data_IF_392037039944
#
_entry.id   IF_392037039944
#
_cell.length_a   1.000
_cell.length_b   1.000
_cell.length_c   1.000
_cell.angle_alpha   90.00
_cell.angle_beta   90.00
_cell.angle_gamma   90.00
#
_symmetry.space_group_name_H-M   'P 1'
#
loop_
_entity.id
_entity.type
_entity.pdbx_description
1 polymer ?
#
# COMPACT_ATOMS: atom_id res chain seq x y z
N UNK A 1 4.91 12.06 -25.31
CA UNK A 1 3.88 10.85 -24.92
C UNK A 1 4.49 9.74 -24.90
N UNK A 2 4.09 8.41 -23.79
CA UNK A 2 4.54 7.42 -23.71
C UNK A 2 3.28 6.53 -23.82
N UNK A 3 3.38 5.19 -24.31
CA UNK A 3 2.53 4.58 -24.48
C UNK A 3 2.93 3.33 -23.61
N UNK A 4 2.09 2.78 -22.34
CA UNK A 4 2.52 1.75 -21.59
C UNK A 4 1.78 0.96 -21.79
N UNK A 5 2.03 -0.63 -22.28
CA UNK A 5 1.79 -2.03 -22.35
C UNK A 5 1.47 -2.37 -21.19
N UNK A 6 0.72 -2.98 -20.19
CA UNK A 6 1.32 -3.75 -18.93
C UNK A 6 0.75 -5.07 -19.34
N UNK A 7 1.06 -6.20 -19.44
CA UNK A 7 0.87 -7.30 -19.61
C UNK A 7 0.68 -7.93 -18.22
N UNK A 8 -0.45 -8.44 -18.01
CA UNK A 8 -0.82 -9.35 -16.47
C UNK A 8 -0.51 -10.92 -16.58
N UNK A 9 0.49 -11.34 -15.54
CA UNK A 9 1.09 -12.82 -15.94
C UNK A 9 -0.50 -13.74 -15.90
N UNK A 10 -0.55 -14.69 -16.23
CA UNK A 10 -1.78 -15.60 -16.12
C UNK A 10 -2.80 -16.11 -15.08
N UNK A 11 -1.86 -15.65 -13.77
CA UNK A 11 -2.38 -16.10 -12.41
C UNK A 11 -2.58 -14.24 -11.94
N UNK A 12 -2.30 -13.26 -12.68
CA UNK A 12 -2.73 -12.12 -11.94
C UNK A 12 -3.90 -11.99 -11.57
N UNK A 13 -4.54 -11.46 -10.43
CA UNK A 13 -5.70 -11.34 -9.91
C UNK A 13 -6.12 -10.16 -10.92
N UNK A 14 -6.70 -10.44 -12.03
CA UNK A 14 -7.08 -9.04 -12.69
C UNK A 14 -8.00 -7.96 -12.12
N UNK A 15 -7.59 -7.01 -11.58
CA UNK A 15 -8.78 -6.21 -11.63
C UNK A 15 -7.56 -4.57 -10.72
N UNK A 16 -7.65 -3.73 -12.03
CA UNK A 16 -6.90 -2.57 -11.37
C UNK A 16 -7.54 -2.12 -10.32
N UNK A 17 -6.96 -1.37 -9.32
CA UNK A 17 -7.53 -0.92 -7.77
C UNK A 17 -8.60 0.31 -8.29
N UNK A 18 -8.37 0.84 -8.69
CA UNK A 18 -9.94 1.63 -9.29
C UNK A 18 -9.69 1.98 -11.04
N UNK A 19 -10.61 2.30 -11.43
CA UNK A 19 -10.86 3.48 -12.51
C UNK A 19 -10.78 4.76 -11.85
N UNK A 20 -9.73 5.79 -12.51
CA UNK A 20 -9.90 7.41 -11.82
C UNK A 20 -10.18 7.79 -13.06
N UNK A 21 -11.00 7.22 -14.58
CA UNK A 21 -11.85 8.28 -15.50
C UNK A 21 -12.43 9.25 -15.18
N UNK A 22 -13.32 9.28 -13.76
CA UNK A 22 -14.20 10.35 -13.56
C UNK A 22 -13.42 11.22 -12.63
N UNK A 23 -12.54 11.25 -12.47
CA UNK A 23 -11.20 11.95 -11.68
C UNK A 23 -10.59 12.44 -12.63
N UNK A 24 -10.38 12.02 -13.83
CA UNK A 24 -8.94 12.22 -14.51
C UNK A 24 -9.16 13.92 -15.24
N UNK A 25 -8.23 14.41 -15.49
CA UNK A 25 -8.40 15.90 -15.99
C UNK A 25 -8.29 15.66 -17.45
N UNK A 26 -7.75 14.38 -18.13
CA UNK A 26 -7.66 13.54 -19.59
C UNK A 26 -8.84 12.84 -19.56
N UNK A 27 -9.25 13.48 -21.06
CA UNK A 27 -11.03 12.73 -21.32
C UNK A 27 -10.41 11.21 -22.31
N UNK A 28 -8.95 11.54 -23.43
CA UNK A 28 -8.26 10.81 -23.92
C UNK A 28 -7.70 9.16 -23.45
N UNK A 29 -7.29 9.47 -22.39
CA UNK A 29 -6.52 8.65 -22.14
C UNK A 29 -6.99 7.56 -21.00
N UNK A 30 -6.59 5.98 -20.84
CA UNK A 30 -6.88 5.29 -19.88
C UNK A 30 -6.34 5.53 -18.33
N UNK A 31 -6.37 6.15 -17.86
CA UNK A 31 -5.82 6.26 -16.36
C UNK A 31 -6.31 5.16 -15.48
N UNK A 32 -5.26 4.20 -15.24
CA UNK A 32 -5.30 2.87 -14.04
C UNK A 32 -4.75 3.30 -13.09
N UNK A 33 -5.46 2.93 -11.99
CA UNK A 33 -4.87 2.84 -10.67
C UNK A 33 -3.89 1.82 -10.10
N UNK A 34 -2.98 1.77 -9.81
CA UNK A 34 -2.50 0.47 -8.98
C UNK A 34 -2.33 0.86 -7.81
N UNK A 35 -1.79 -0.27 -6.80
CA UNK A 35 -2.10 -0.16 -5.30
C UNK A 35 -0.85 0.66 -5.22
N UNK A 36 -0.63 1.13 -3.94
CA UNK A 36 0.17 1.82 -3.77
C UNK A 36 1.36 0.55 -3.21
N UNK A 37 2.56 0.83 -3.98
CA UNK A 37 3.57 -0.59 -3.76
C UNK A 37 3.18 -1.41 -4.56
N UNK A 38 2.50 -1.66 -5.83
CA UNK A 38 2.37 -2.01 -7.29
C UNK A 38 3.74 -1.67 -7.99
N UNK A 39 4.91 -2.84 -7.99
CA UNK A 39 6.25 -2.77 -8.97
C UNK A 39 5.93 -3.40 -9.88
N UNK A 40 6.52 -2.48 -10.87
CA UNK A 40 6.45 -3.34 -12.28
C UNK A 40 8.09 -3.41 -13.04
N UNK A 41 8.21 -4.40 -13.24
CA UNK A 41 9.69 -4.29 -14.14
C UNK A 41 9.27 -4.10 -15.71
N UNK A 42 10.03 -3.30 -16.21
CA UNK A 42 10.42 -2.62 -17.35
C UNK A 42 10.88 -4.08 -18.12
N UNK A 43 10.08 -4.83 -19.10
CA UNK A 43 11.01 -5.89 -19.80
C UNK A 43 11.64 -5.39 -21.17
N UNK A 44 10.66 -4.12 -21.88
CA UNK A 44 11.74 -3.17 -23.27
C UNK A 44 10.94 -2.10 -23.06
N UNK A 45 11.80 -1.44 -23.67
CA UNK A 45 12.04 -0.01 -23.95
C UNK A 45 12.12 0.40 -25.65
N UNK A 46 10.79 0.31 -26.30
CA UNK A 46 11.19 0.52 -28.02
C UNK A 46 11.20 1.84 -28.21
N UNK A 47 12.96 2.08 -28.80
CA UNK A 47 13.17 3.34 -29.20
C UNK A 47 13.13 2.99 -30.45
N UNK A 48 12.39 2.33 -31.26
CA UNK A 48 12.85 2.38 -32.98
C UNK A 48 10.95 2.16 -33.12
N UNK A 49 10.41 2.37 -32.87
CA UNK A 49 8.60 2.44 -33.16
C UNK A 49 8.82 3.71 -32.86
N UNK A 50 9.46 4.70 -32.84
CA UNK A 50 9.11 6.43 -32.44
C UNK A 50 8.41 6.66 -34.25
N UNK A 51 6.88 6.74 -33.91
CA UNK A 51 6.29 7.34 -34.85
C UNK A 51 5.55 8.67 -33.81
N UNK A 52 5.99 9.97 -34.28
CA UNK A 52 5.22 10.85 -33.48
C UNK A 52 6.14 11.73 -32.22
N UNK A 53 7.49 10.89 -31.68
CA UNK A 53 8.13 11.22 -30.60
C UNK A 53 7.55 10.50 -29.55
N UNK A 54 6.88 9.05 -29.48
CA UNK A 54 6.30 8.20 -28.83
C UNK A 54 7.13 6.98 -28.40
N UNK A 55 7.57 6.63 -27.09
CA UNK A 55 8.23 5.82 -26.67
C UNK A 55 7.08 4.70 -26.25
N UNK A 56 7.38 3.30 -26.75
CA UNK A 56 6.47 2.23 -26.22
C UNK A 56 7.34 1.30 -25.01
N UNK A 57 6.55 1.29 -23.96
CA UNK A 57 7.64 0.86 -22.91
C UNK A 57 6.72 -0.28 -22.21
N UNK A 58 7.43 -1.04 -22.36
CA UNK A 58 6.21 -2.95 -22.15
C UNK A 58 6.72 -3.10 -20.80
N UNK A 59 5.83 -3.68 -20.01
CA UNK A 59 6.28 -3.80 -18.65
C UNK A 59 5.14 -5.06 -18.28
N UNK A 60 5.86 -5.47 -16.94
CA UNK A 60 4.75 -6.57 -16.42
C UNK A 60 4.52 -6.23 -14.64
N UNK A 61 3.45 -6.53 -14.42
CA UNK A 61 3.44 -6.72 -12.92
C UNK A 61 4.36 -7.74 -12.15
N UNK A 62 4.74 -7.30 -10.97
CA UNK A 62 5.56 -8.23 -10.07
C UNK A 62 4.59 -8.68 -9.18
N UNK A 63 4.17 -9.86 -8.63
CA UNK A 63 3.62 -9.91 -7.84
C UNK A 63 4.09 -10.53 -6.12
N UNK A 64 4.82 -11.91 -7.12
CA UNK A 64 5.81 -12.10 -5.58
C UNK A 64 7.00 -12.39 -6.17
N UNK A 65 8.08 -11.88 -5.76
CA UNK A 65 9.49 -12.19 -6.27
C UNK A 65 10.30 -12.42 -5.14
N UNK A 66 11.56 -12.66 -4.93
CA UNK A 66 12.10 -12.74 -3.94
C UNK A 66 12.97 -11.34 -4.17
N UNK A 67 13.30 -10.98 -5.23
CA UNK A 67 14.05 -9.27 -5.81
C UNK A 67 12.42 -8.59 -5.19
N UNK A 68 11.44 -8.34 -5.44
CA UNK A 68 10.54 -7.60 -4.87
C UNK A 68 10.62 -7.25 -3.62
N UNK A 69 10.90 -8.59 -2.46
CA UNK A 69 10.66 -8.35 -1.21
C UNK A 69 11.64 -7.77 -0.47
N UNK A 70 13.28 -7.81 -1.21
CA UNK A 70 14.20 -7.34 -0.64
C UNK A 70 14.11 -5.88 -1.19
N UNK A 71 13.34 -5.49 -2.45
CA UNK A 71 13.35 -4.11 -2.54
C UNK A 71 11.86 -3.67 -1.82
N UNK A 72 10.79 -4.44 -1.42
CA UNK A 72 10.16 -3.95 -0.32
C UNK A 72 10.78 -3.53 1.01
N UNK A 73 11.58 -4.36 1.11
CA UNK A 73 12.11 -4.31 2.56
C UNK A 73 13.29 -2.97 2.98
N UNK A 74 13.60 -3.02 1.54
CA UNK A 74 15.15 -1.44 1.42
C UNK A 74 14.10 -0.43 1.78
N UNK A 75 12.83 -0.19 0.82
CA UNK A 75 12.33 0.55 0.76
C UNK A 75 11.20 1.04 1.62
N UNK A 76 11.30 0.03 2.55
CA UNK A 76 10.60 0.17 4.22
C UNK A 76 11.83 0.74 5.13
N UNK A 77 12.78 0.54 4.96
CA UNK A 77 14.19 1.07 5.77
C UNK A 77 14.37 2.82 5.32
N UNK A 78 14.08 2.62 3.74
CA UNK A 78 14.85 3.61 3.32
C UNK A 78 13.73 5.18 3.22
N UNK A 79 12.74 4.71 3.15
CA UNK A 79 11.43 5.73 3.05
C UNK A 79 10.25 5.13 4.02
N UNK A 80 10.04 6.35 4.60
CA UNK A 80 8.57 5.84 5.56
C UNK A 80 7.59 5.91 4.21
N UNK A 81 7.51 4.51 3.69
CA UNK A 81 5.92 4.44 2.98
C UNK A 81 4.85 4.85 3.91
N UNK A 82 4.89 4.37 5.08
CA UNK A 82 3.93 5.04 5.83
C UNK A 82 3.40 6.51 5.77
N UNK A 83 3.93 7.38 5.64
CA UNK A 83 3.60 8.84 4.95
C UNK A 83 2.59 8.51 3.96
N UNK A 84 3.17 8.02 2.53
CA UNK A 84 2.37 8.33 1.59
C UNK A 84 1.05 6.90 1.97
N UNK A 85 1.42 6.14 2.17
CA UNK A 85 0.09 5.40 2.90
C UNK A 85 -0.58 5.34 3.73
N UNK A 86 -0.49 6.73 4.44
CA UNK A 86 -1.35 7.04 5.37
C UNK A 86 -2.12 8.38 4.30
N UNK A 87 -1.50 8.91 4.00
CA UNK A 87 -2.14 9.96 2.59
C UNK A 87 -3.20 9.76 1.66
N UNK A 88 -2.78 8.45 1.34
CA UNK A 88 -3.94 7.80 0.14
C UNK A 88 -5.55 7.17 0.65
N UNK A 89 -5.21 6.45 1.97
CA UNK A 89 -6.10 5.87 3.19
C UNK A 89 -6.60 7.00 3.68
N UNK A 90 -6.24 8.36 4.24
CA UNK A 90 -6.82 9.11 5.11
C UNK A 90 -7.82 10.31 3.79
N UNK A 91 -7.11 10.25 2.61
CA UNK A 91 -7.96 10.65 1.50
C UNK A 91 -9.09 10.20 1.16
N UNK A 92 -9.41 8.78 1.16
CA UNK A 92 -10.19 7.58 0.19
C UNK A 92 -11.41 7.88 1.80
N UNK A 93 -10.49 7.94 3.35
CA UNK A 93 -11.50 7.86 3.72
C UNK A 93 -12.44 9.42 4.19
N UNK A 94 -11.41 10.59 4.27
CA UNK A 94 -12.22 11.96 3.62
C UNK A 94 -13.46 12.16 2.20
N UNK A 95 -12.95 11.22 1.87
CA UNK A 95 -14.00 11.33 0.64
C UNK A 95 -15.36 10.57 0.85
N UNK A 96 -15.29 9.73 2.00
CA UNK A 96 -16.38 9.23 2.39
C UNK A 96 -16.37 7.72 1.97
N UNK A 97 -15.22 7.69 0.73
CA UNK A 97 -15.04 5.87 -0.04
C UNK A 97 -14.48 5.04 0.91
N UNK A 98 -15.80 4.90 1.97
CA UNK A 98 -15.47 3.76 3.22
C UNK A 98 -14.72 2.52 2.71
N UNK A 99 -15.71 1.97 1.20
CA UNK A 99 -14.90 0.50 0.64
C UNK A 99 -13.85 0.38 0.22
N UNK A 100 -13.68 1.42 -0.25
CA UNK A 100 -12.39 1.52 -1.17
C UNK A 100 -10.67 1.47 0.16
N UNK A 101 -11.49 2.69 1.31
CA UNK A 101 -10.26 2.49 1.95
C UNK A 101 -10.39 1.33 2.74
N UNK A 102 -11.43 0.71 3.14
CA UNK A 102 -10.88 -0.81 3.79
C UNK A 102 -10.66 -1.66 2.89
N UNK A 103 -10.55 -2.04 1.54
CA UNK A 103 -9.90 -2.96 0.72
C UNK A 103 -8.79 -2.72 0.43
N UNK A 104 -8.32 -1.12 0.16
CA UNK A 104 -6.85 -0.75 0.38
C UNK A 104 -6.27 -0.90 1.84
N UNK A 105 -6.39 -0.63 3.01
CA UNK A 105 -5.97 -1.30 4.33
C UNK A 105 -5.85 -2.37 4.68
N UNK A 106 -6.83 -3.75 4.38
CA UNK A 106 -6.99 -4.96 4.17
C UNK A 106 -5.78 -5.54 3.33
N UNK A 107 -5.38 -5.04 2.06
CA UNK A 107 -4.35 -5.58 1.49
C UNK A 107 -3.01 -5.25 1.79
N UNK A 108 -2.84 -4.10 2.65
CA UNK A 108 -1.91 -3.42 2.72
C UNK A 108 -1.58 -4.64 4.06
N UNK A 109 -2.79 -5.18 5.23
CA UNK A 109 -2.61 -6.24 5.74
C UNK A 109 -1.84 -7.40 5.40
N UNK A 110 -1.94 -7.74 4.45
CA UNK A 110 -1.37 -8.86 3.90
C UNK A 110 -0.37 -9.49 3.34
N UNK A 111 0.28 -8.07 3.63
CA UNK A 111 1.86 -7.77 3.03
C UNK A 111 2.66 -6.89 4.54
N UNK A 112 1.72 -6.54 5.38
CA UNK A 112 2.57 -6.02 6.45
C UNK A 112 2.54 -7.02 7.82
N UNK A 113 3.94 -7.40 8.30
CA UNK A 113 4.25 -8.25 9.65
C UNK A 113 3.84 -7.42 10.70
N UNK A 114 2.99 -8.68 11.53
CA UNK A 114 2.58 -8.05 12.65
C UNK A 114 2.89 -7.35 13.49
N UNK A 115 4.43 -7.38 13.36
CA UNK A 115 6.11 -6.57 14.31
C UNK A 115 6.50 -5.43 13.79
N UNK A 116 5.42 -5.00 12.94
CA UNK A 116 5.72 -3.78 11.89
C UNK A 116 4.97 -2.92 13.02
N UNK A 117 5.52 -1.48 13.32
CA UNK A 117 4.51 -0.49 13.48
C UNK A 117 3.40 0.29 12.73
N UNK A 118 3.72 -0.50 11.41
CA UNK A 118 2.80 0.13 10.48
C UNK A 118 1.69 -1.02 10.72
N UNK A 119 1.69 -2.09 11.22
CA UNK A 119 0.56 -2.73 11.62
C UNK A 119 -0.81 -2.25 12.75
N UNK A 120 0.83 -1.71 13.66
CA UNK A 120 -0.81 -1.03 14.55
C UNK A 120 -1.17 0.57 14.29
N UNK A 121 -1.03 1.03 12.63
CA UNK A 121 -1.24 2.46 12.11
C UNK A 121 -2.59 1.93 11.36
N UNK A 122 -2.30 0.64 10.78
CA UNK A 122 -3.48 -0.20 9.30
C UNK A 122 -4.81 -0.35 10.22
N UNK A 123 -4.83 -1.32 11.39
CA UNK A 123 -5.37 -1.69 12.26
C UNK A 123 -6.56 -0.59 12.89
N UNK A 124 -5.72 0.65 13.74
CA UNK A 124 -6.56 1.97 13.58
C UNK A 124 -7.52 2.41 12.81
N UNK A 125 -6.74 2.71 11.46
CA UNK A 125 -7.38 3.27 10.08
C UNK A 125 -8.77 2.53 9.88
N UNK A 126 -8.66 1.46 10.08
CA UNK A 126 -9.89 0.31 10.14
C UNK A 126 -11.05 0.58 11.06
N UNK A 127 -10.39 0.87 11.91
CA UNK A 127 -11.11 1.24 13.56
C UNK A 127 -12.06 2.54 12.98
N UNK A 128 -11.35 3.32 12.56
CA UNK A 128 -11.53 4.64 11.86
C UNK A 128 -12.68 4.07 10.76
N UNK A 129 -12.77 3.35 9.95
CA UNK A 129 -13.41 3.29 9.06
C UNK A 129 -15.05 2.63 9.29
N UNK A 130 -14.77 1.68 10.33
CA UNK A 130 -15.83 0.78 10.64
C UNK A 130 -16.60 2.08 11.94
N UNK A 131 -16.03 2.95 12.09
CA UNK A 131 -16.42 4.06 13.12
C UNK A 131 -17.10 5.11 11.82
N UNK A 132 -16.70 5.50 10.66
CA UNK A 132 -17.31 6.28 10.50
C UNK A 132 -18.75 5.65 9.85
N UNK A 133 -19.00 3.87 9.35
CA UNK A 133 -19.49 3.11 8.73
C UNK A 133 -20.95 3.10 9.94
N UNK A 134 -20.55 3.21 11.41
CA UNK A 134 -21.59 3.61 12.16
C UNK A 134 -21.33 1.91 13.55
N UNK A 135 -20.38 0.91 12.49
CA UNK A 135 -20.62 -0.58 13.13
C UNK A 135 -19.16 -0.02 14.16
N UNK A 136 -20.07 0.34 14.99
CA UNK A 136 -18.98 0.75 16.52
C UNK A 136 -18.00 -0.80 17.21
N UNK A 137 -19.40 -1.76 16.61
CA UNK A 137 -18.51 -2.92 17.27
C UNK A 137 -17.08 -4.22 16.57
N UNK A 138 -17.18 -3.79 15.43
CA UNK A 138 -15.68 -4.03 14.13
C UNK A 138 -15.00 -2.41 14.56
N UNK A 139 -15.21 -1.56 15.10
CA UNK A 139 -14.43 -0.26 15.44
C UNK A 139 -13.52 -0.77 16.22
N UNK A 140 -14.15 -1.33 17.46
CA UNK A 140 -13.86 -1.69 18.44
C UNK A 140 -12.90 -2.71 18.58
N UNK A 141 -12.81 -3.60 17.79
CA UNK A 141 -12.23 -5.03 17.25
C UNK A 141 -10.85 -4.02 17.38
N UNK A 142 -10.86 -3.65 15.61
CA UNK A 142 -9.39 -3.08 15.64
C UNK A 142 -9.19 -2.49 15.99
N UNK A 143 -9.63 -1.38 16.91
CA UNK A 143 -8.99 -0.17 17.65
C UNK A 143 -8.44 -1.05 19.13
N UNK A 144 -8.92 -2.14 19.77
CA UNK A 144 -8.39 -3.45 20.34
C UNK A 144 -7.04 -3.62 19.75
N UNK A 145 -7.02 -4.60 18.60
CA UNK A 145 -5.51 -5.03 17.74
C UNK A 145 -4.61 -4.16 17.97
N UNK A 146 -5.17 -2.60 17.46
CA UNK A 146 -3.74 -1.57 17.33
C UNK A 146 -3.49 -1.30 19.01
N UNK A 147 -4.37 -1.07 19.90
CA UNK A 147 -3.82 -0.77 21.21
C UNK A 147 -2.71 -2.30 21.61
N UNK A 148 -3.36 -3.45 21.19
CA UNK A 148 -2.51 -4.23 21.42
C UNK A 148 -0.94 -4.30 21.25
N UNK A 149 -1.46 -3.91 20.10
CA UNK A 149 0.07 -3.64 19.22
C UNK A 149 1.11 -2.71 19.93
N UNK A 150 0.47 -1.64 20.34
CA UNK A 150 1.11 -0.63 20.87
C UNK A 150 1.41 -0.86 22.18
N UNK A 151 1.03 -1.28 23.17
CA UNK A 151 1.11 -1.86 24.56
C UNK A 151 2.42 -2.74 24.53
N UNK A 152 2.41 -4.38 23.56
CA UNK A 152 3.60 -4.86 23.26
C UNK A 152 4.92 -4.08 23.04
N UNK A 153 4.71 -2.99 21.89
CA UNK A 153 5.72 -2.35 21.68
C UNK A 153 6.45 -1.92 22.88
N UNK A 154 5.59 -1.37 23.29
CA UNK A 154 6.14 -0.10 24.68
C UNK A 154 6.80 -0.90 25.76
N UNK A 155 6.17 -2.39 25.74
CA UNK A 155 6.55 -2.73 27.14
C UNK A 155 8.16 -4.06 26.67
N UNK A 156 8.08 -3.89 25.21
CA UNK A 156 9.31 -4.62 25.01
C UNK A 156 10.82 -3.29 24.59
N UNK A 157 10.26 -2.11 24.53
CA UNK A 157 11.87 -1.49 24.43
C UNK A 157 11.73 -0.72 26.23
N UNK A 158 10.82 -0.52 27.42
CA UNK A 158 11.09 -0.58 28.48
C UNK A 158 11.80 -1.81 28.98
N UNK A 159 11.48 -3.31 28.81
CA UNK A 159 12.50 -4.39 28.87
C UNK A 159 13.89 -3.66 28.45
N UNK A 160 14.26 -3.58 26.97
CA UNK A 160 14.99 -3.48 26.61
C UNK A 160 16.31 -2.41 26.98
N UNK A 161 15.59 -1.16 27.41
CA UNK A 161 16.53 -0.05 28.27
C UNK A 161 16.44 -0.64 29.50
N UNK A 162 15.84 -1.71 30.44
CA UNK A 162 16.86 -2.01 32.12
C UNK A 162 17.43 -3.33 31.59
N UNK A 163 17.08 -3.98 30.44
CA UNK A 163 18.91 -5.13 30.77
C UNK A 163 20.02 -3.81 30.45
N UNK A 164 19.61 -2.99 29.21
CA UNK A 164 20.72 -1.98 29.27
C UNK A 164 21.91 -1.22 30.52
N UNK A 165 20.60 -0.76 31.17
CA UNK A 165 21.60 -0.53 32.06
C UNK A 165 21.53 -1.23 33.40
N UNK A 166 21.81 -2.53 33.54
CA UNK A 166 22.19 -3.72 34.48
C UNK A 166 23.10 -4.16 33.94
N UNK A 167 23.92 -3.92 33.04
CA UNK A 167 24.80 -3.88 32.71
C UNK A 167 26.35 -3.43 32.50
N UNK A 168 26.30 -2.36 33.62
CA UNK A 168 27.56 -1.09 33.13
C UNK A 168 27.52 -1.37 34.93
#
# INVERSE_FOLDING_TARGET
MFEIEVHLTQNATKRPFASIEHLSQFTEEEEILFSVGSVFRILDVDHQRVTDGHCFIKMVMVENDDDLNELRSQLDQQYSRYGNLCDLGSALIGMSDYDRAERYFQMLLEYTPESKPSFGLIQNFLGIIYANRGDYQKSLEFQERALKFWTQVSSIQYNQHHIANTHV
#
